data_IF_306641205159
#
_entry.id   IF_306641205159
#
_cell.length_a   1.000
_cell.length_b   1.000
_cell.length_c   1.000
_cell.angle_alpha   90.00
_cell.angle_beta   90.00
_cell.angle_gamma   90.00
#
_symmetry.space_group_name_H-M   'P 1'
#
loop_
_entity.id
_entity.type
_entity.pdbx_description
1 polymer ?
#
# COMPACT_ATOMS: atom_id res chain seq x y z
N UNK A 1 0.32 15.07 13.39
CA UNK A 1 0.79 14.08 13.75
C UNK A 1 1.59 13.93 12.73
N UNK A 2 2.23 12.90 12.84
CA UNK A 2 3.16 12.52 11.53
C UNK A 2 3.26 11.14 11.56
N UNK A 3 3.32 10.57 10.59
CA UNK A 3 2.98 9.32 10.31
C UNK A 3 4.77 8.81 9.43
N UNK A 4 5.51 7.32 9.97
CA UNK A 4 6.19 6.97 8.85
C UNK A 4 5.94 6.37 8.18
N UNK A 5 6.16 6.15 6.75
CA UNK A 5 5.57 6.13 5.42
C UNK A 5 7.20 4.78 4.63
N UNK A 6 6.74 3.83 5.12
CA UNK A 6 7.59 3.23 3.73
C UNK A 6 7.49 3.43 2.35
N UNK A 7 8.79 3.82 1.72
CA UNK A 7 8.27 3.70 0.44
C UNK A 7 9.80 3.29 -0.65
N UNK A 8 9.66 2.87 -1.65
CA UNK A 8 11.54 2.80 -2.22
C UNK A 8 11.89 3.34 -2.93
N UNK A 9 13.06 3.20 -2.90
CA UNK A 9 14.40 4.27 -2.87
C UNK A 9 13.90 5.22 -4.26
N UNK A 10 13.71 4.70 -5.18
CA UNK A 10 13.81 5.10 -6.47
C UNK A 10 12.65 5.85 -6.72
N UNK A 11 11.65 5.59 -5.84
CA UNK A 11 10.56 6.94 -5.61
C UNK A 11 10.19 7.99 -4.88
N UNK A 12 11.66 7.94 -3.80
CA UNK A 12 12.03 9.32 -2.85
C UNK A 12 13.18 10.07 -3.75
N UNK A 13 13.81 9.09 -4.62
CA UNK A 13 14.77 10.02 -5.29
C UNK A 13 14.30 11.32 -6.11
N UNK A 14 12.89 10.22 -6.47
CA UNK A 14 12.91 10.69 -7.62
C UNK A 14 11.68 12.32 -7.60
N UNK A 15 10.93 12.29 -6.18
CA UNK A 15 10.53 13.08 -5.06
C UNK A 15 11.48 14.15 -4.50
N UNK A 16 12.79 13.57 -4.31
CA UNK A 16 13.63 14.63 -4.23
C UNK A 16 14.66 15.49 -5.19
N UNK A 17 14.59 15.24 -6.51
CA UNK A 17 15.13 15.77 -7.43
C UNK A 17 13.73 16.92 -8.26
N UNK A 18 12.82 16.53 -7.90
CA UNK A 18 11.32 17.26 -8.42
C UNK A 18 11.41 18.45 -7.60
N UNK A 19 11.51 18.07 -5.72
CA UNK A 19 11.90 19.16 -5.24
C UNK A 19 12.92 19.73 -5.47
N UNK A 20 14.23 19.62 -5.67
CA UNK A 20 15.58 20.46 -5.89
C UNK A 20 14.64 21.49 -7.54
N UNK A 21 14.43 20.69 -8.45
CA UNK A 21 13.77 21.37 -9.88
C UNK A 21 13.52 22.27 -9.42
N UNK A 22 12.18 21.96 -8.44
CA UNK A 22 11.12 23.37 -8.32
C UNK A 22 11.98 24.77 -7.70
N UNK A 23 13.50 24.10 -6.47
CA UNK A 23 13.72 25.16 -6.06
C UNK A 23 14.64 25.94 -6.94
N UNK A 24 15.46 25.29 -7.79
CA UNK A 24 16.00 26.29 -8.99
C UNK A 24 15.09 26.68 -9.77
N UNK A 25 13.81 26.11 -10.39
CA UNK A 25 13.20 26.99 -11.44
C UNK A 25 12.35 28.42 -10.80
N UNK A 26 11.78 27.46 -9.29
CA UNK A 26 10.23 29.09 -8.97
C UNK A 26 10.82 29.56 -7.86
N UNK A 27 12.16 29.36 -7.04
CA UNK A 27 12.96 29.39 -6.13
C UNK A 27 12.00 28.94 -5.18
N UNK A 28 10.90 28.01 -4.66
CA UNK A 28 9.71 27.64 -3.96
C UNK A 28 10.66 26.85 -3.16
N UNK A 29 10.93 26.90 -2.08
CA UNK A 29 11.55 25.94 -0.75
C UNK A 29 10.48 24.94 -0.14
N UNK A 30 9.89 24.07 -0.39
CA UNK A 30 9.34 22.97 0.10
C UNK A 30 10.01 21.95 0.85
N UNK A 31 9.42 21.24 1.86
CA UNK A 31 10.26 20.28 2.49
C UNK A 31 9.62 18.74 1.90
N UNK A 32 10.27 17.80 1.77
CA UNK A 32 9.61 16.21 1.66
C UNK A 32 7.99 16.02 2.12
N UNK A 33 8.12 16.37 3.15
CA UNK A 33 6.76 16.05 3.62
C UNK A 33 5.97 17.01 3.49
N UNK A 34 6.32 18.22 3.14
CA UNK A 34 5.18 19.16 2.51
C UNK A 34 4.49 19.13 1.04
N UNK A 35 5.41 18.48 0.24
CA UNK A 35 5.22 18.18 -0.88
C UNK A 35 4.71 16.89 -1.18
N UNK A 36 4.87 15.91 -0.53
CA UNK A 36 4.61 14.57 -0.39
C UNK A 36 2.85 14.61 0.37
N UNK A 37 2.52 15.81 1.21
CA UNK A 37 1.09 15.79 1.19
C UNK A 37 0.50 16.59 0.59
N UNK A 38 1.01 17.58 -0.15
CA UNK A 38 0.42 18.36 -1.52
C UNK A 38 0.00 17.27 -2.59
N UNK A 39 1.28 16.65 -2.95
CA UNK A 39 0.91 15.41 -3.74
C UNK A 39 -0.25 14.09 -3.23
N UNK A 40 -0.63 14.20 -2.01
CA UNK A 40 -1.28 13.17 -1.60
C UNK A 40 -2.73 13.95 -1.57
N UNK A 41 -2.80 14.85 -1.19
CA UNK A 41 -4.15 15.91 -1.22
C UNK A 41 -4.49 16.32 -3.03
N UNK A 42 -3.45 16.28 -3.76
CA UNK A 42 -4.07 16.79 -5.04
C UNK A 42 -4.48 15.24 -5.79
N UNK A 43 -3.38 14.17 -5.29
CA UNK A 43 -4.59 12.83 -5.65
C UNK A 43 -5.59 12.15 -5.24
N UNK A 44 -5.90 12.33 -3.96
CA UNK A 44 -7.43 12.54 -3.84
C UNK A 44 -8.37 13.01 -4.00
N UNK A 45 -8.15 14.50 -4.69
CA UNK A 45 -8.94 15.30 -5.17
C UNK A 45 -9.30 14.75 -6.77
N UNK A 46 -8.25 14.26 -7.04
CA UNK A 46 -8.74 13.51 -8.48
C UNK A 46 -9.01 11.79 -8.75
N UNK A 47 -9.48 11.61 -7.33
CA UNK A 47 -10.19 10.14 -6.99
C UNK A 47 -10.53 9.40 -8.39
N UNK A 48 -11.07 9.53 -9.16
CA UNK A 48 -11.36 8.92 -10.43
C UNK A 48 -10.28 8.34 -11.52
N UNK A 49 -9.40 9.21 -11.60
CA UNK A 49 -7.95 9.27 -12.57
C UNK A 49 -7.07 7.93 -11.66
N UNK A 50 -6.76 8.16 -10.44
CA UNK A 50 -6.59 7.31 -9.53
C UNK A 50 -7.59 5.72 -9.18
N UNK A 51 -8.59 5.83 -9.19
CA UNK A 51 -9.46 4.50 -9.80
C UNK A 51 -9.27 3.85 -10.69
N UNK A 52 -9.08 4.22 -11.40
CA UNK A 52 -8.58 4.04 -13.28
C UNK A 52 -7.21 3.24 -12.77
N UNK A 53 -6.61 4.08 -12.74
CA UNK A 53 -5.14 3.32 -12.70
C UNK A 53 -5.11 2.27 -11.50
N UNK A 54 -5.59 2.00 -10.23
CA UNK A 54 -5.63 1.10 -9.14
C UNK A 54 -6.51 -0.11 -10.13
N UNK A 55 -7.89 0.14 -10.48
CA UNK A 55 -8.84 -1.11 -11.74
C UNK A 55 -7.46 -1.44 -12.79
N UNK A 56 -6.70 -1.86 -13.36
CA UNK A 56 -5.52 -2.01 -14.06
C UNK A 56 -4.57 -3.34 -12.81
N UNK A 57 -5.25 -3.13 -11.64
CA UNK A 57 -4.55 -4.31 -10.73
C UNK A 57 -5.73 -5.52 -10.70
N UNK A 58 -5.43 -6.83 -10.55
CA UNK A 58 -6.16 -7.95 -10.24
C UNK A 58 -7.49 -7.48 -9.71
N UNK A 59 -8.82 -8.07 -9.74
CA UNK A 59 -10.05 -7.57 -9.14
C UNK A 59 -9.36 -8.33 -8.27
N UNK A 60 -10.41 -8.04 -6.94
CA UNK A 60 -10.50 -8.80 -5.60
C UNK A 60 -10.83 -10.14 -5.92
N UNK A 61 -11.86 -10.55 -6.73
CA UNK A 61 -11.66 -12.08 -7.37
C UNK A 61 -10.91 -12.64 -7.92
N UNK A 62 -9.74 -12.11 -8.51
CA UNK A 62 -8.76 -12.74 -8.66
C UNK A 62 -7.39 -13.07 -7.58
N UNK A 63 -8.10 -12.60 -6.23
CA UNK A 63 -6.77 -12.75 -5.65
C UNK A 63 -7.11 -13.93 -5.16
N UNK A 64 -5.78 -14.87 -4.56
CA UNK A 64 -5.15 -15.87 -4.03
C UNK A 64 -5.83 -15.96 -2.79
N UNK A 65 -6.07 -14.94 -1.83
CA UNK A 65 -6.35 -15.23 -0.76
C UNK A 65 -8.23 -15.28 -0.66
N UNK A 66 -8.87 -14.16 -1.84
CA UNK A 66 -9.98 -14.46 -1.72
C UNK A 66 -10.74 -15.85 -2.92
N UNK A 67 -10.31 -16.12 -3.62
CA UNK A 67 -10.09 -17.44 -4.10
C UNK A 67 -10.10 -18.71 -3.23
N UNK A 68 -9.84 -18.55 -2.47
CA UNK A 68 -9.34 -19.43 -0.80
C UNK A 68 -10.16 -19.31 -0.43
N UNK A 69 -11.17 -18.33 0.03
CA UNK A 69 -12.34 -18.41 0.53
C UNK A 69 -13.51 -19.24 -0.05
N UNK A 70 -13.62 -19.31 -1.16
CA UNK A 70 -14.68 -20.50 -1.95
C UNK A 70 -14.23 -21.47 -1.79
N UNK A 71 -12.82 -21.77 -1.86
CA UNK A 71 -12.93 -23.27 -1.32
C UNK A 71 -11.65 -23.15 -0.54
N UNK A 72 -11.95 -23.35 1.15
CA UNK A 72 -10.94 -23.23 2.40
C UNK A 72 -10.74 -24.48 2.04
N UNK A 73 -8.62 -24.76 2.32
CA UNK A 73 -8.39 -25.90 2.63
C UNK A 73 -8.96 -26.47 3.79
N UNK A 74 -10.07 -27.67 3.43
CA UNK A 74 -10.56 -28.59 4.74
C UNK A 74 -9.57 -29.42 5.55
N UNK A 75 -9.04 -29.39 5.96
CA UNK A 75 -8.05 -29.15 6.96
C UNK A 75 -8.26 -31.11 7.83
N UNK A 76 -9.80 -30.72 7.81
CA UNK A 76 -10.55 -32.23 8.37
C UNK A 76 -10.68 -32.13 9.93
N UNK A 77 -10.21 -31.14 10.73
CA UNK A 77 -10.28 -31.07 11.97
C UNK A 77 -11.64 -30.09 12.24
N UNK A 78 -12.52 -30.78 13.18
CA UNK A 78 -13.56 -30.15 14.02
C UNK A 78 -12.88 -29.03 14.61
N UNK A 79 -12.72 -27.56 14.35
CA UNK A 79 -12.68 -26.08 15.43
C UNK A 79 -11.95 -26.50 16.22
N UNK A 80 -10.18 -26.20 15.34
CA UNK A 80 -9.00 -26.63 16.60
C UNK A 80 -8.60 -25.65 17.63
N UNK A 81 -9.15 -24.27 17.24
CA UNK A 81 -9.66 -22.99 18.48
C UNK A 81 -8.61 -23.12 19.56
N UNK A 82 -8.81 -24.24 20.33
CA UNK A 82 -8.43 -24.82 21.44
C UNK A 82 -7.01 -25.30 21.68
N UNK A 83 -6.40 -26.13 20.63
CA UNK A 83 -5.58 -27.38 20.28
C UNK A 83 -4.51 -26.93 19.21
N UNK A 84 -4.85 -25.24 19.06
CA UNK A 84 -3.60 -25.02 17.34
C UNK A 84 -2.61 -25.23 17.96
N UNK A 85 -1.79 -25.09 18.94
CA UNK A 85 -0.72 -25.31 19.64
C UNK A 85 -0.32 -26.59 19.44
N UNK A 86 -1.26 -27.64 19.36
CA UNK A 86 -1.12 -29.27 19.70
C UNK A 86 -0.14 -29.53 17.72
N UNK A 87 -1.20 -29.00 17.19
CA UNK A 87 -1.45 -29.00 15.86
C UNK A 87 -0.11 -28.86 14.75
N UNK A 88 0.36 -27.03 14.91
CA UNK A 88 1.17 -26.27 14.89
C UNK A 88 2.25 -26.77 15.10
N UNK A 89 2.74 -27.31 16.51
CA UNK A 89 3.74 -27.03 17.40
C UNK A 89 4.52 -28.83 17.75
N UNK A 90 3.43 -29.27 17.53
CA UNK A 90 3.57 -31.46 17.86
C UNK A 90 3.60 -31.34 19.52
N UNK A 91 3.21 -29.99 20.28
CA UNK A 91 3.03 -30.71 21.72
C UNK A 91 1.61 -30.87 22.35
#
# INVERSE_FOLDING_TARGET
MSVTVKIEKDKKEKLERFIASLLLREGIKITLQEALGLIIDYALQNEEQIVQKLKGLPPLEEDPAWKALDNPVHWGIKDASKKIDEYLYGR
#
